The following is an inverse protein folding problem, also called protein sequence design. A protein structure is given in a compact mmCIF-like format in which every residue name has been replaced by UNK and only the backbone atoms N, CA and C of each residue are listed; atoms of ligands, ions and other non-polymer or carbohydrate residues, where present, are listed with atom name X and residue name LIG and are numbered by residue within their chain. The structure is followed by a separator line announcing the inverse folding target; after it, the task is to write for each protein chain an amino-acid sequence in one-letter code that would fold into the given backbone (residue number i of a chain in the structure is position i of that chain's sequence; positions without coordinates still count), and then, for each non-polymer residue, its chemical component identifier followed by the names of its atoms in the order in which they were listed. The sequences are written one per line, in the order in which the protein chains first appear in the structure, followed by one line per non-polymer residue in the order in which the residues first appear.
data_IF_137481582320
#
_entry.id   IF_137481582320
#
_cell.length_a   1.000
_cell.length_b   1.000
_cell.length_c   1.000
_cell.angle_alpha   90.00
_cell.angle_beta   90.00
_cell.angle_gamma   90.00
#
_symmetry.space_group_name_H-M   'P 1'
#
loop_
_entity.id
_entity.type
_entity.pdbx_description
1 polymer ?
#
# COMPACT_ATOMS: atom_id res chain seq x y z
N UNK A 1 12.78 10.45 -1.88
CA UNK A 1 12.55 9.55 -2.87
C UNK A 1 12.45 8.23 -1.90
N UNK A 2 11.81 7.20 -2.49
CA UNK A 2 10.87 6.32 -1.93
C UNK A 2 12.66 4.59 -2.86
N UNK A 3 12.82 5.02 -3.06
CA UNK A 3 13.70 3.61 -3.96
C UNK A 3 12.96 2.25 -3.75
N UNK A 4 11.43 2.02 -4.15
CA UNK A 4 11.13 0.57 -4.00
C UNK A 4 11.76 -0.27 -4.81
N UNK A 5 12.00 -1.27 -4.04
CA UNK A 5 12.42 -2.97 -5.12
C UNK A 5 11.24 -3.57 -5.75
N UNK A 6 10.08 -3.13 -4.76
CA UNK A 6 9.07 -3.84 -5.32
C UNK A 6 7.73 -2.85 -5.22
N UNK A 7 6.95 -2.91 -5.95
CA UNK A 7 5.46 -2.18 -5.77
C UNK A 7 4.65 -3.24 -6.40
N UNK A 8 3.25 -3.37 -5.75
CA UNK A 8 2.24 -3.96 -6.25
C UNK A 8 1.00 -2.51 -5.66
N UNK A 9 0.15 -2.51 -6.59
CA UNK A 9 -1.29 -1.87 -6.45
C UNK A 9 -2.32 -2.86 -7.32
N UNK A 10 -3.38 -2.84 -6.26
CA UNK A 10 -4.51 -3.42 -6.28
C UNK A 10 -5.46 -2.91 -6.27
N UNK A 11 -6.45 -3.43 -7.00
CA UNK A 11 -7.80 -2.25 -6.78
C UNK A 11 -8.67 -3.36 -6.43
N UNK A 12 -9.93 -2.97 -4.96
CA UNK A 12 -10.16 -3.77 -4.34
C UNK A 12 -11.69 -3.51 -3.98
N UNK A 13 -11.93 -2.63 -5.14
CA UNK A 13 -13.09 -1.79 -4.94
C UNK A 13 -14.57 -2.85 -5.18
N UNK A 14 -14.58 -4.00 -6.01
CA UNK A 14 -15.39 -5.05 -6.43
C UNK A 14 -15.89 -5.56 -4.79
N UNK A 15 -14.55 -5.73 -3.75
CA UNK A 15 -14.81 -6.58 -2.68
C UNK A 15 -15.79 -6.02 -1.67
N UNK A 16 -15.75 -4.70 -1.69
CA UNK A 16 -16.75 -3.85 -1.30
C UNK A 16 -18.22 -3.57 -1.68
N UNK A 17 -18.39 -4.49 -2.98
CA UNK A 17 -19.79 -4.15 -3.69
C UNK A 17 -20.62 -4.38 -2.61
N UNK A 18 -21.91 -3.54 -2.17
CA UNK A 18 -22.59 -3.22 -1.54
C UNK A 18 -22.40 -2.76 -0.10
N UNK A 19 -21.22 -1.85 -0.25
CA UNK A 19 -21.08 -1.01 1.46
C UNK A 19 -20.79 -0.05 1.27
N UNK A 20 -21.09 1.28 2.12
CA UNK A 20 -21.19 2.73 1.78
C UNK A 20 -19.44 3.26 1.23
N UNK A 21 -19.42 3.68 0.53
CA UNK A 21 -17.99 3.96 -0.55
C UNK A 21 -17.67 3.14 -1.69
N UNK A 22 -18.28 2.18 -2.25
CA UNK A 22 -18.59 1.34 -3.64
C UNK A 22 -19.09 2.58 -3.98
N UNK A 23 -18.35 2.44 -5.45
CA UNK A 23 -19.28 3.25 -6.90
C UNK A 23 -18.76 1.78 -7.72
N UNK A 24 -20.02 2.00 -9.00
CA UNK A 24 -19.94 1.45 -10.13
C UNK A 24 -19.07 2.01 -11.28
N UNK A 25 -17.91 0.96 -11.39
CA UNK A 25 -16.66 1.81 -12.31
C UNK A 25 -14.86 1.33 -11.34
N UNK A 26 -15.24 0.61 -10.23
CA UNK A 26 -13.63 0.65 -9.28
C UNK A 26 -12.99 2.02 -9.29
N UNK A 27 -11.66 1.84 -8.74
CA UNK A 27 -11.25 2.66 -8.04
C UNK A 27 -11.45 3.39 -6.73
N UNK A 28 -12.09 3.04 -6.00
CA UNK A 28 -12.59 3.67 -4.81
C UNK A 28 -12.13 3.26 -3.30
N UNK A 29 -11.52 1.46 -3.78
CA UNK A 29 -10.54 1.13 -2.82
C UNK A 29 -9.18 0.82 -3.39
N UNK A 30 -8.07 1.03 -2.86
CA UNK A 30 -7.00 0.70 -3.50
C UNK A 30 -6.09 -0.16 -2.42
N UNK A 31 -5.24 -1.42 -2.89
CA UNK A 31 -4.19 -1.70 -1.72
C UNK A 31 -2.46 -1.57 -2.40
N UNK A 32 -2.08 -0.58 -1.87
CA UNK A 32 -0.69 -0.67 -1.98
C UNK A 32 0.29 -1.53 -1.29
N UNK A 33 1.31 -2.39 -2.02
CA UNK A 33 1.96 -3.14 -1.12
C UNK A 33 3.70 -2.56 -1.88
N UNK A 34 4.55 -1.60 -0.89
CA UNK A 34 5.73 -1.25 -0.97
C UNK A 34 6.19 -2.06 -0.45
N UNK A 35 7.71 -2.42 -1.40
CA UNK A 35 9.25 -2.94 -0.12
C UNK A 35 10.23 -2.05 -0.82
N UNK A 36 11.02 -1.36 0.45
CA UNK A 36 11.84 -0.13 -0.35
C UNK A 36 13.12 -0.55 1.22
N UNK A 37 14.08 -0.74 0.97
CA UNK A 37 15.42 -0.31 2.31
C UNK A 37 15.09 0.94 3.42
N UNK A 38 14.53 2.42 2.44
CA UNK A 38 14.42 2.94 3.39
C UNK A 38 12.86 3.30 4.42
N UNK A 39 12.54 1.97 4.76
CA UNK A 39 11.64 1.25 5.28
C UNK A 39 12.73 0.86 6.74
N UNK A 40 13.56 0.38 6.42
CA UNK A 40 14.49 -0.30 7.82
C UNK A 40 14.38 0.47 8.85
N UNK A 41 14.14 -0.14 10.28
CA UNK A 41 14.11 1.26 11.32
C UNK A 41 13.05 1.49 11.51
N UNK A 42 11.79 1.85 10.60
CA UNK A 42 11.13 3.05 10.71
C UNK A 42 9.94 2.60 10.97
N UNK A 43 9.07 3.32 11.93
CA UNK A 43 7.71 3.01 12.37
C UNK A 43 6.66 2.99 11.18
N UNK A 44 5.59 2.58 11.28
CA UNK A 44 4.49 2.07 10.56
C UNK A 44 3.99 3.62 10.31
N UNK A 45 3.53 4.17 10.73
CA UNK A 45 3.33 5.58 10.75
C UNK A 45 4.28 6.47 9.99
N UNK A 46 5.44 6.73 10.31
CA UNK A 46 6.53 7.27 9.50
C UNK A 46 6.75 6.46 7.97
N UNK A 47 6.48 5.26 7.96
CA UNK A 47 6.63 4.57 6.50
C UNK A 47 5.32 5.03 5.77
N UNK A 48 3.90 5.12 6.38
CA UNK A 48 2.91 5.68 5.40
C UNK A 48 3.18 7.40 5.50
N UNK A 49 3.49 7.92 5.97
CA UNK A 49 3.69 9.34 5.40
C UNK A 49 4.79 9.43 4.64
N UNK A 50 5.99 9.15 4.69
CA UNK A 50 6.75 8.55 3.63
C UNK A 50 6.36 8.25 2.14
N UNK A 51 4.85 7.05 2.21
CA UNK A 51 4.50 6.79 0.97
C UNK A 51 3.36 8.21 0.38
N UNK A 52 2.51 8.69 1.75
CA UNK A 52 1.47 9.63 0.99
C UNK A 52 2.23 11.11 0.63
N UNK A 53 3.79 11.12 1.23
CA UNK A 53 4.79 12.04 0.62
C UNK A 53 4.85 11.82 -0.85
N UNK A 54 5.15 10.98 -1.32
CA UNK A 54 5.49 10.37 -2.39
C UNK A 54 4.38 10.29 -3.68
N UNK A 55 3.42 9.70 -2.88
CA UNK A 55 2.08 9.89 -3.57
C UNK A 55 1.94 11.64 -4.05
N UNK A 56 1.82 12.66 -3.06
CA UNK A 56 1.48 13.95 -3.48
C UNK A 56 0.37 14.51 -3.79
N UNK A 57 0.39 14.59 -5.16
CA UNK A 57 -1.32 15.06 -5.50
C UNK A 57 -2.04 13.92 -6.10
N UNK A 58 -1.70 12.48 -6.04
CA UNK A 58 -2.48 11.59 -6.44
C UNK A 58 -3.04 11.29 -5.83
N UNK A 59 -3.28 11.78 -4.37
CA UNK A 59 -4.41 11.69 -3.49
C UNK A 59 -5.54 12.52 -3.30
N UNK A 60 -5.09 13.81 -4.60
CA UNK A 60 -6.88 14.53 -4.37
C UNK A 60 -7.67 13.86 -5.35
N UNK A 61 -7.72 12.99 -5.47
CA UNK A 61 -9.48 12.27 -6.51
C UNK A 61 -9.00 11.12 -6.82
N UNK A 62 -9.84 10.37 -6.71
CA UNK A 62 -11.01 10.06 -6.61
C UNK A 62 -10.99 8.79 -5.62
N UNK A 63 -9.62 8.06 -4.56
CA UNK A 63 -9.19 7.25 -4.35
C UNK A 63 -9.81 7.40 -2.99
N UNK A 64 -10.95 6.55 -2.46
CA UNK A 64 -11.26 6.55 -1.11
C UNK A 64 -11.12 6.45 0.24
N UNK A 65 -10.55 4.98 0.03
CA UNK A 65 -9.21 4.52 0.77
C UNK A 65 -7.84 3.86 0.55
N UNK A 66 -6.94 3.65 0.84
CA UNK A 66 -5.62 3.54 0.29
C UNK A 66 -4.82 2.41 1.53
N UNK A 67 -5.13 0.79 1.52
CA UNK A 67 -4.60 0.10 1.97
C UNK A 67 -2.93 -0.15 2.12
N UNK A 68 -2.13 0.73 2.90
CA UNK A 68 -0.64 1.03 2.66
C UNK A 68 0.06 -0.42 3.27
N UNK A 69 0.88 -1.42 2.93
CA UNK A 69 1.70 -2.34 3.28
C UNK A 69 3.34 -1.95 3.12
N UNK A 70 3.97 -0.97 3.99
CA UNK A 70 5.05 -0.80 3.48
C UNK A 70 6.53 -1.64 4.51
N UNK A 71 6.82 -2.42 3.47
CA UNK A 71 7.91 -3.52 4.10
C UNK A 71 9.51 -2.96 3.71
N UNK A 72 10.78 -2.98 4.50
CA UNK A 72 12.01 -3.36 4.27
C UNK A 72 12.36 -4.99 3.79
N UNK A 73 13.45 -4.93 2.83
CA UNK A 73 13.54 -5.99 1.66
C UNK A 73 13.61 -7.24 3.00
N UNK A 74 14.20 -6.86 4.20
CA UNK A 74 14.48 -8.01 5.52
C UNK A 74 12.91 -8.58 5.78
N UNK A 75 12.06 -7.69 6.29
CA UNK A 75 11.25 -7.82 6.40
C UNK A 75 9.89 -8.54 5.60
N UNK A 76 10.27 -8.40 4.04
CA UNK A 76 10.21 -8.57 3.09
C UNK A 76 9.98 -10.86 3.66
N UNK A 77 11.36 -10.90 3.34
CA UNK A 77 11.75 -12.40 2.95
C UNK A 77 11.48 -13.05 4.59
N UNK A 78 11.24 -12.33 5.48
CA UNK A 78 10.86 -12.96 6.58
C UNK A 78 9.42 -13.19 6.84
N UNK A 79 8.75 -12.63 5.91
CA UNK A 79 7.19 -13.53 5.95
C UNK A 79 7.17 -14.29 4.64
N UNK A 80 7.58 -14.54 3.50
CA UNK A 80 8.36 -15.36 2.91
C UNK A 80 9.01 -16.48 2.90
N UNK A 81 9.54 -16.69 4.14
CA UNK A 81 9.77 -17.74 4.61
C UNK A 81 8.82 -18.41 6.09
N UNK A 82 8.09 -17.74 6.13
CA UNK A 82 6.92 -17.85 7.53
C UNK A 82 5.62 -18.75 6.44
N UNK A 83 5.82 -18.54 5.81
CA UNK A 83 4.32 -18.57 4.46
C UNK A 83 4.20 -20.00 3.76
N UNK A 84 5.39 -20.94 4.04
CA UNK A 84 5.81 -21.91 3.34
C UNK A 84 5.38 -22.93 4.17
N UNK A 85 4.80 -23.39 5.24
CA UNK A 85 4.41 -24.28 6.13
C UNK A 85 3.30 -24.84 6.05
#
# INVERSE_FOLDING_TARGET
MLEPLEVELADESEQHRGHAGYQPGGGTHWRLSIVSPRFAGQSVVTRHRMVYQALGSLMQNPIHALAITARSPEEKTAYETKGKQ
#
